data_IF_824812802737
#
_entry.id   IF_824812802737
#
_cell.length_a   1.000
_cell.length_b   1.000
_cell.length_c   1.000
_cell.angle_alpha   90.00
_cell.angle_beta   90.00
_cell.angle_gamma   90.00
#
_symmetry.space_group_name_H-M   'P 1'
#
loop_
_entity.id
_entity.type
_entity.pdbx_description
1 polymer ?
#
# COMPACT_ATOMS: atom_id res chain seq x y z
N UNK A 1 4.12 -3.08 1.15
CA UNK A 1 2.74 -2.18 1.79
C UNK A 1 2.88 -1.42 0.35
N UNK A 2 1.57 -0.86 0.48
CA UNK A 2 1.25 0.15 -1.36
C UNK A 2 0.81 1.58 -0.88
N UNK A 3 0.51 2.80 -0.92
CA UNK A 3 -0.18 3.54 -1.12
C UNK A 3 -0.40 4.17 -2.08
N UNK A 4 -1.94 4.97 -2.32
CA UNK A 4 -2.06 5.67 -3.19
C UNK A 4 -2.62 7.20 -2.67
N UNK A 5 -2.14 8.19 -3.99
CA UNK A 5 -2.02 10.03 -3.92
C UNK A 5 -3.70 9.61 -3.88
N UNK A 6 -4.24 10.66 -2.72
CA UNK A 6 -5.32 11.10 -3.47
C UNK A 6 -5.45 12.73 -3.40
N UNK A 7 -6.08 12.88 -4.24
CA UNK A 7 -5.97 14.91 -4.47
C UNK A 7 -7.20 15.50 -3.57
N UNK A 8 -8.15 14.58 -3.13
CA UNK A 8 -9.16 14.94 -2.21
C UNK A 8 -9.25 13.29 -1.19
N UNK A 9 -9.31 14.30 -0.13
CA UNK A 9 -9.60 13.17 1.39
C UNK A 9 -11.37 12.56 0.74
N UNK A 10 -11.85 12.12 0.23
CA UNK A 10 -13.47 11.85 0.00
C UNK A 10 -13.49 10.12 -0.61
N UNK A 11 -14.34 9.89 -0.38
CA UNK A 11 -15.27 8.49 -0.29
C UNK A 11 -15.42 7.94 -1.35
N UNK A 12 -15.76 8.82 -2.59
CA UNK A 12 -15.72 8.88 -3.73
C UNK A 12 -14.38 8.37 -4.57
N UNK A 13 -13.23 9.29 -4.26
CA UNK A 13 -11.58 8.99 -4.55
C UNK A 13 -10.97 7.50 -3.94
N UNK A 14 -11.20 7.16 -3.42
CA UNK A 14 -10.65 5.99 -2.43
C UNK A 14 -11.71 4.58 -2.85
N UNK A 15 -12.88 4.82 -3.29
CA UNK A 15 -13.81 3.95 -3.58
C UNK A 15 -13.11 3.68 -5.53
N UNK A 16 -12.76 4.64 -5.97
CA UNK A 16 -12.02 4.58 -7.57
C UNK A 16 -11.02 4.22 -7.26
N UNK A 17 -9.72 4.68 -6.42
CA UNK A 17 -8.30 3.90 -6.42
C UNK A 17 -8.63 2.56 -6.26
N UNK A 18 -9.76 1.98 -5.46
CA UNK A 18 -9.97 0.44 -5.16
C UNK A 18 -10.40 -0.28 -6.50
N UNK A 19 -11.60 0.29 -6.81
CA UNK A 19 -11.58 -0.24 -8.21
C UNK A 19 -10.93 -0.24 -9.31
N UNK A 20 -9.29 0.42 -9.71
CA UNK A 20 -8.89 0.65 -10.59
C UNK A 20 -7.37 -0.61 -9.98
N UNK A 21 -7.69 -0.47 -9.08
CA UNK A 21 -6.51 -1.51 -8.29
C UNK A 21 -7.60 -2.59 -8.73
N UNK A 22 -8.58 -3.50 -8.51
CA UNK A 22 -9.25 -4.69 -8.81
C UNK A 22 -8.83 -4.88 -10.09
N UNK A 23 -9.61 -3.63 -11.09
CA UNK A 23 -9.44 -4.20 -12.76
C UNK A 23 -8.14 -4.21 -13.18
N UNK A 24 -6.99 -3.52 -12.56
CA UNK A 24 -5.57 -3.93 -12.57
C UNK A 24 -5.17 -5.64 -13.06
N UNK A 25 -5.80 -6.01 -11.44
CA UNK A 25 -5.41 -6.86 -10.90
C UNK A 25 -5.76 -7.83 -11.56
N UNK A 26 -7.19 -7.77 -12.12
CA UNK A 26 -8.00 -8.67 -12.95
C UNK A 26 -7.30 -8.61 -14.40
N UNK A 27 -7.00 -7.98 -14.73
CA UNK A 27 -6.24 -7.60 -16.71
C UNK A 27 -5.08 -8.62 -16.38
N UNK A 28 -4.54 -8.75 -15.41
CA UNK A 28 -3.10 -9.82 -15.38
C UNK A 28 -3.75 -11.46 -14.04
N UNK A 29 -4.86 -11.34 -14.68
CA UNK A 29 -5.36 -13.20 -14.11
C UNK A 29 -5.26 -12.90 -12.36
N UNK A 30 -5.34 -11.76 -11.62
CA UNK A 30 -5.34 -11.61 -10.26
C UNK A 30 -7.30 -11.51 -9.83
N UNK A 31 -7.29 -12.29 -8.76
CA UNK A 31 -8.55 -11.74 -8.02
C UNK A 31 -8.14 -10.88 -6.88
N UNK A 32 -8.89 -9.90 -6.38
CA UNK A 32 -8.32 -9.19 -5.09
C UNK A 32 -8.84 -9.88 -4.38
N UNK A 33 -9.90 -10.14 -4.06
CA UNK A 33 -10.45 -11.32 -2.91
C UNK A 33 -9.61 -12.37 -2.39
N UNK A 34 -8.42 -13.03 -3.13
CA UNK A 34 -7.79 -14.19 -3.06
C UNK A 34 -6.26 -13.19 -2.33
N UNK A 35 -6.03 -11.89 -2.76
CA UNK A 35 -5.18 -11.41 -2.21
C UNK A 35 -5.36 -10.76 -0.62
N UNK A 36 -6.78 -9.89 -0.48
CA UNK A 36 -7.20 -8.92 0.21
C UNK A 36 -8.58 -10.06 0.54
N UNK A 37 -8.72 -10.59 0.98
CA UNK A 37 -9.93 -11.10 1.52
C UNK A 37 -10.87 -10.65 2.89
N UNK A 38 -10.06 -9.29 3.56
CA UNK A 38 -10.28 -8.97 4.51
C UNK A 38 -9.43 -7.87 4.19
N UNK A 39 -10.09 -6.79 4.78
CA UNK A 39 -9.97 -4.94 4.66
C UNK A 39 -10.04 -4.57 6.10
N UNK A 40 -9.09 -4.23 6.49
CA UNK A 40 -9.10 -3.69 8.01
C UNK A 40 -8.94 -2.31 7.73
N UNK A 41 -9.64 -0.91 8.22
CA UNK A 41 -9.83 0.34 8.25
C UNK A 41 -10.10 1.07 9.68
N UNK A 42 -9.97 2.73 9.41
CA UNK A 42 -10.40 3.32 10.59
C UNK A 42 -11.71 3.70 10.13
N UNK A 43 -12.36 4.11 10.96
CA UNK A 43 -13.54 5.04 10.74
C UNK A 43 -13.38 6.30 9.98
N UNK A 44 -12.66 6.50 9.11
CA UNK A 44 -12.49 8.01 8.01
C UNK A 44 -13.34 7.65 7.11
N UNK A 45 -14.02 9.39 6.93
CA UNK A 45 -15.44 9.62 6.05
C UNK A 45 -14.77 8.96 4.60
N UNK A 46 -13.64 8.91 4.47
CA UNK A 46 -13.30 7.90 3.06
C UNK A 46 -13.31 6.53 3.02
N UNK A 47 -13.85 5.76 3.94
CA UNK A 47 -14.40 4.34 3.71
C UNK A 47 -15.79 4.19 4.27
N UNK A 48 -16.77 5.27 4.05
CA UNK A 48 -18.21 5.27 4.36
C UNK A 48 -19.12 4.79 3.23
N UNK A 49 -18.36 4.25 2.08
CA UNK A 49 -18.92 3.43 1.53
C UNK A 49 -18.23 1.98 1.01
N UNK A 50 -18.59 0.97 2.38
CA UNK A 50 -18.38 -0.29 2.48
C UNK A 50 -18.20 -1.01 1.27
N UNK A 51 -19.47 -0.71 0.33
CA UNK A 51 -19.92 -1.76 -0.64
C UNK A 51 -18.99 -1.65 -1.82
N UNK A 52 -18.47 -0.21 -2.33
CA UNK A 52 -17.98 0.20 -3.10
C UNK A 52 -16.02 -0.73 -2.74
N UNK A 53 -16.27 -0.86 -1.50
CA UNK A 53 -14.67 -1.45 -1.54
C UNK A 53 -14.99 -3.22 -1.58
N UNK A 54 -15.97 -3.38 -0.73
CA UNK A 54 -16.43 -5.21 -0.63
C UNK A 54 -16.42 -5.80 -2.01
N UNK A 55 -17.21 -4.53 -2.84
CA UNK A 55 -18.23 -5.69 -4.15
C UNK A 55 -16.83 -5.73 -5.67
N UNK A 56 -17.20 -6.32 -6.16
CA UNK A 56 -16.19 -6.33 -7.82
C UNK A 56 -17.42 -5.45 -8.98
N UNK A 57 -16.89 -5.11 -10.17
CA UNK A 57 -17.71 -4.20 -10.96
C UNK A 57 -18.68 -4.73 -11.59
N UNK A 58 -19.56 -6.23 -10.94
CA UNK A 58 -20.23 -7.07 -11.47
C UNK A 58 -21.71 -6.67 -9.76
N UNK A 59 -20.46 -6.23 -8.92
CA UNK A 59 -21.43 -6.20 -7.54
C UNK A 59 -21.72 -7.23 -6.79
N UNK A 60 -20.63 -8.50 -7.04
CA UNK A 60 -20.40 -9.70 -6.33
C UNK A 60 -19.59 -9.16 -5.08
N UNK A 61 -19.88 -9.77 -4.27
CA UNK A 61 -18.89 -9.81 -2.91
C UNK A 61 -17.44 -10.21 -3.33
N UNK A 62 -16.14 -9.74 -3.17
CA UNK A 62 -14.86 -9.91 -3.34
C UNK A 62 -14.16 -10.11 -2.37
N UNK A 63 -14.66 -8.99 -0.93
CA UNK A 63 -13.46 -8.75 0.20
C UNK A 63 -14.37 -8.79 1.44
N UNK A 64 -14.25 -8.57 2.43
CA UNK A 64 -14.81 -7.85 3.75
C UNK A 64 -13.93 -6.58 4.66
N UNK A 65 -15.01 -5.58 4.40
CA UNK A 65 -14.56 -4.47 5.28
C UNK A 65 -15.00 -4.15 6.99
N UNK A 66 -13.73 -4.25 7.28
CA UNK A 66 -13.77 -4.25 8.95
C UNK A 66 -13.44 -2.66 9.19
N UNK A 67 -14.35 -2.14 10.77
CA UNK A 67 -13.37 -1.10 11.21
C UNK A 67 -12.89 -1.19 12.18
N UNK A 68 -11.94 -0.89 12.22
CA UNK A 68 -11.04 -1.14 13.63
C UNK A 68 -11.48 0.07 15.02
N UNK A 69 -12.09 -0.53 15.82
CA UNK A 69 -12.09 0.28 17.09
C UNK A 69 -11.10 1.58 17.07
N UNK A 70 -12.30 3.15 17.81
CA UNK A 70 -11.43 4.13 17.96
C UNK A 70 -10.48 3.96 18.99
N UNK A 71 -9.20 4.64 18.61
CA UNK A 71 -8.00 4.84 19.09
C UNK A 71 -7.24 3.45 19.49
N UNK A 72 -7.70 2.30 18.63
CA UNK A 72 -6.85 1.01 19.02
C UNK A 72 -5.75 0.67 18.24
N UNK A 73 -4.46 1.20 18.14
CA UNK A 73 -3.60 1.59 17.50
C UNK A 73 -2.62 0.10 17.64
N UNK A 74 -3.22 -0.78 18.67
CA UNK A 74 -2.35 -2.19 18.53
C UNK A 74 -3.11 -3.33 17.67
N UNK A 75 -4.76 -3.10 16.67
CA UNK A 75 -4.84 -3.59 15.81
C UNK A 75 -4.27 -3.17 14.53
N UNK A 76 -3.48 -2.50 14.31
CA UNK A 76 -2.69 -2.14 12.95
C UNK A 76 -1.29 -1.98 13.50
N UNK A 77 -0.45 -2.96 13.90
CA UNK A 77 0.83 -2.55 14.47
C UNK A 77 2.12 -2.49 13.32
N UNK A 78 1.19 -3.26 12.22
CA UNK A 78 2.59 -3.21 10.84
C UNK A 78 2.37 -1.75 10.07
N UNK A 79 1.14 -1.09 10.31
CA UNK A 79 1.07 0.17 9.58
C UNK A 79 2.00 1.25 10.21
N UNK A 80 2.24 1.13 11.69
CA UNK A 80 2.76 2.24 12.30
C UNK A 80 4.32 1.79 11.94
N UNK A 81 4.80 0.78 12.01
CA UNK A 81 6.27 0.32 11.67
C UNK A 81 6.27 0.73 9.74
N UNK A 82 5.30 1.02 9.59
CA UNK A 82 5.73 0.86 8.06
C UNK A 82 5.39 2.69 7.70
N UNK A 83 5.06 3.41 8.63
CA UNK A 83 4.75 4.77 8.90
C UNK A 83 6.50 5.31 9.24
N UNK A 84 6.80 4.21 10.25
CA UNK A 84 8.09 5.07 10.88
C UNK A 84 9.61 4.99 9.58
N UNK A 85 9.43 4.25 8.73
CA UNK A 85 10.09 3.57 7.64
C UNK A 85 9.93 4.95 6.75
N UNK A 86 8.62 5.03 6.28
CA UNK A 86 8.40 5.92 5.61
C UNK A 86 9.09 7.76 5.90
N UNK A 87 8.99 8.03 7.15
CA UNK A 87 9.02 9.09 8.06
C UNK A 87 10.81 9.32 7.74
N UNK A 88 11.78 7.81 7.40
CA UNK A 88 13.18 8.27 7.69
C UNK A 88 13.30 8.48 6.04
N UNK A 89 12.30 8.16 5.12
CA UNK A 89 12.40 8.91 3.50
C UNK A 89 11.96 10.32 3.45
N UNK A 90 10.42 10.28 4.09
CA UNK A 90 9.58 12.04 4.05
C UNK A 90 9.13 12.59 5.49
N UNK A 91 10.60 13.45 6.18
CA UNK A 91 10.61 13.73 7.18
C UNK A 91 9.16 14.51 7.32
N UNK A 92 8.47 14.31 8.28
CA UNK A 92 7.43 15.52 8.98
C UNK A 92 7.31 16.79 8.67
N UNK A 93 5.89 17.19 8.08
CA UNK A 93 6.62 18.57 7.63
C UNK A 93 6.29 18.62 6.04
N UNK A 94 7.12 17.49 5.53
CA UNK A 94 7.19 17.42 3.58
C UNK A 94 5.82 17.70 3.01
N UNK A 95 5.89 18.83 2.50
CA UNK A 95 5.32 19.12 1.33
C UNK A 95 4.98 17.53 0.75
N UNK A 96 3.84 17.69 0.14
CA UNK A 96 3.15 15.72 -1.16
C UNK A 96 2.88 16.84 -1.78
N UNK A 97 2.36 17.76 -2.16
CA UNK A 97 1.83 18.44 -3.75
C UNK A 97 2.72 18.24 -4.73
N UNK A 98 4.20 17.77 -4.86
CA UNK A 98 4.68 17.48 -6.03
C UNK A 98 5.10 15.58 -6.00
N UNK A 99 4.00 14.88 -4.92
CA UNK A 99 4.04 13.92 -5.16
C UNK A 99 3.19 12.81 -5.95
N UNK A 100 3.48 12.39 -7.07
CA UNK A 100 3.16 11.58 -8.47
C UNK A 100 2.50 9.83 -7.52
N UNK A 101 1.98 9.22 -8.26
CA UNK A 101 1.67 7.77 -7.91
C UNK A 101 3.11 7.33 -8.28
N UNK A 102 3.86 7.55 -9.18
CA UNK A 102 5.41 6.84 -9.17
C UNK A 102 6.46 6.87 -8.03
N UNK A 103 6.16 8.20 -8.23
CA UNK A 103 7.05 8.88 -7.16
C UNK A 103 6.95 8.26 -5.45
N UNK A 104 5.42 7.95 -5.25
CA UNK A 104 5.13 7.12 -4.39
C UNK A 104 5.41 5.61 -4.22
N UNK A 105 5.26 4.87 -5.79
CA UNK A 105 5.28 3.41 -5.72
C UNK A 105 7.22 3.37 -5.64
N UNK A 106 7.82 4.20 -6.10
CA UNK A 106 9.21 4.16 -5.67
C UNK A 106 9.83 3.65 -4.13
N UNK A 107 8.81 5.34 -3.60
CA UNK A 107 9.46 5.49 -2.34
C UNK A 107 9.20 3.89 -1.73
N UNK A 108 7.94 3.49 -1.70
CA UNK A 108 7.07 2.22 -1.26
C UNK A 108 7.68 0.73 -1.38
N UNK A 109 8.64 1.33 -2.58
CA UNK A 109 9.33 0.19 -2.84
C UNK A 109 10.66 -0.39 -2.10
N UNK A 110 11.59 1.06 -2.06
CA UNK A 110 12.58 0.95 -1.15
C UNK A 110 12.14 0.61 0.56
N UNK A 111 11.00 1.10 0.87
CA UNK A 111 10.25 0.93 2.35
C UNK A 111 10.18 -0.78 2.26
N UNK A 112 9.36 -1.24 1.57
CA UNK A 112 9.49 -2.82 0.98
C UNK A 112 10.74 -3.66 0.61
N UNK A 113 11.65 -3.06 0.35
CA UNK A 113 13.16 -3.76 0.27
C UNK A 113 13.68 -4.08 1.51
N UNK A 114 13.48 -3.02 2.91
CA UNK A 114 14.15 -3.04 4.43
C UNK A 114 14.28 -4.10 4.57
N UNK A 115 15.43 -4.55 5.11
CA UNK A 115 15.15 -6.23 5.71
C UNK A 115 15.05 -5.85 7.38
N UNK A 116 13.96 -6.96 7.75
CA UNK A 116 13.62 -6.47 9.13
C UNK A 116 13.57 -8.01 9.90
N UNK A 117 14.05 -7.74 11.29
CA UNK A 117 14.15 -8.71 12.30
C UNK A 117 13.52 -9.99 12.52
N UNK A 118 11.88 -9.09 12.42
CA UNK A 118 10.44 -10.07 12.34
C UNK A 118 10.71 -11.07 11.00
N UNK A 119 10.94 -10.32 9.82
CA UNK A 119 11.26 -12.10 9.02
C UNK A 119 12.25 -12.37 8.73
N UNK A 120 13.21 -12.74 9.88
CA UNK A 120 14.21 -13.59 10.26
C UNK A 120 15.18 -12.72 9.07
N UNK A 121 15.43 -11.50 8.91
CA UNK A 121 16.38 -10.50 8.00
C UNK A 121 16.27 -10.27 6.54
N UNK A 122 15.01 -10.98 5.83
CA UNK A 122 14.34 -10.73 5.11
C UNK A 122 13.84 -9.62 4.86
N UNK A 123 13.36 -9.12 3.77
CA UNK A 123 12.57 -8.17 3.28
C UNK A 123 11.23 -8.01 3.49
N UNK A 124 10.15 -7.24 3.42
CA UNK A 124 8.91 -7.38 3.35
C UNK A 124 8.76 -7.43 1.69
N UNK A 125 9.36 -7.29 0.60
CA UNK A 125 9.01 -7.38 -0.78
C UNK A 125 9.78 -9.42 -0.90
N UNK A 126 10.69 -9.80 -0.03
CA UNK A 126 11.45 -11.21 -0.17
C UNK A 126 10.00 -11.94 0.33
N UNK A 127 9.76 -11.90 1.47
CA UNK A 127 8.28 -12.91 2.10
C UNK A 127 7.29 -12.75 1.34
N UNK A 128 6.69 -11.35 0.34
CA UNK A 128 5.47 -11.32 0.18
C UNK A 128 5.53 -11.86 -1.41
N UNK A 129 7.06 -11.87 -2.07
CA UNK A 129 7.23 -12.68 -3.39
C UNK A 129 7.46 -14.01 -3.43
N UNK A 130 7.54 -14.78 -2.15
CA UNK A 130 7.82 -15.78 -1.91
C UNK A 130 6.69 -16.68 -1.88
N UNK A 131 5.24 -15.85 -1.41
CA UNK A 131 4.02 -16.70 -1.44
C UNK A 131 2.79 -15.96 -2.54
N UNK A 132 3.50 -14.69 -3.14
CA UNK A 132 2.59 -14.71 -4.60
C UNK A 132 3.08 -14.84 -5.82
N UNK A 133 4.23 -13.39 -5.97
CA UNK A 133 4.52 -13.42 -7.07
C UNK A 133 5.92 -11.98 -7.29
N UNK A 134 6.48 -12.39 -8.20
CA UNK A 134 7.18 -10.47 -8.42
C UNK A 134 5.95 -9.95 -9.71
N UNK A 135 5.44 -10.76 -10.21
CA UNK A 135 4.47 -10.04 -11.42
C UNK A 135 3.12 -9.45 -10.23
N UNK A 136 2.87 -10.21 -9.45
CA UNK A 136 2.03 -9.38 -8.43
C UNK A 136 2.82 -8.54 -7.84
N UNK A 137 3.63 -8.04 -7.50
CA UNK A 137 4.32 -7.02 -6.73
C UNK A 137 4.34 -5.94 -7.80
N UNK A 138 4.72 -6.16 -8.68
CA UNK A 138 4.73 -5.28 -9.73
C UNK A 138 3.58 -4.40 -10.39
N UNK A 139 2.33 -5.51 -10.39
CA UNK A 139 0.98 -5.11 -10.78
C UNK A 139 0.49 -4.09 -9.52
N UNK A 140 0.66 -4.12 -8.12
CA UNK A 140 0.63 -3.42 -6.97
C UNK A 140 1.84 -2.60 -6.93
N UNK A 141 2.33 -1.99 -7.95
CA UNK A 141 3.50 -0.79 -8.37
C UNK A 141 4.92 -0.76 -7.33
N UNK A 142 5.07 -2.45 -6.65
CA UNK A 142 6.30 -2.36 -6.05
C UNK A 142 7.12 -3.19 -6.90
N UNK A 143 8.77 -2.49 -7.18
CA UNK A 143 9.54 -3.23 -7.88
C UNK A 143 10.34 -3.68 -6.78
N UNK A 144 11.35 -4.74 -7.39
CA UNK A 144 12.42 -5.15 -6.87
C UNK A 144 13.69 -3.89 -6.52
N UNK A 145 13.96 -3.67 -5.37
CA UNK A 145 15.70 -2.84 -5.19
C UNK A 145 16.73 -3.22 -4.58
N UNK A 146 17.38 -3.56 -4.93
CA UNK A 146 18.62 -4.76 -4.66
C UNK A 146 19.35 -4.25 -3.80
N UNK A 147 19.26 -5.05 -2.79
CA UNK A 147 19.89 -4.50 -0.93
C UNK A 147 20.99 -3.25 -1.11
N UNK A 148 22.12 -3.14 -1.46
CA UNK A 148 22.82 -2.33 -1.67
C UNK A 148 22.65 -0.67 -2.18
N UNK A 149 21.39 -0.73 -3.04
CA UNK A 149 20.85 0.38 -3.61
C UNK A 149 19.54 0.55 -2.58
N UNK A 150 19.07 0.33 -1.69
CA UNK A 150 18.51 0.57 -0.74
C UNK A 150 18.54 2.28 -0.46
N UNK A 151 17.77 2.77 -0.41
CA UNK A 151 18.03 3.99 0.30
C UNK A 151 16.95 4.06 1.28
N UNK A 152 16.79 4.50 2.64
CA UNK A 152 15.94 4.73 4.00
C UNK A 152 16.44 5.97 4.73
N UNK A 153 16.20 7.00 3.69
CA UNK A 153 16.42 8.46 3.98
C UNK A 153 16.02 10.04 2.82
N UNK A 154 15.87 10.85 3.64
CA UNK A 154 15.85 11.85 2.48
C UNK A 154 16.78 12.02 1.10
N UNK A 155 17.74 11.71 1.07
CA UNK A 155 18.32 11.49 0.06
C UNK A 155 17.96 10.55 -1.16
N UNK A 156 16.40 9.91 -1.09
CA UNK A 156 16.17 9.31 -1.94
C UNK A 156 15.14 10.54 -2.75
N UNK A 157 14.70 11.19 -2.39
CA UNK A 157 13.62 12.22 -2.24
C UNK A 157 14.15 13.32 -3.80
N UNK A 158 16.11 13.58 -3.29
CA UNK A 158 16.57 13.97 -4.75
C UNK A 158 16.94 13.56 -5.78
N UNK A 159 16.77 11.89 -5.80
CA UNK A 159 17.29 10.75 -7.09
C UNK A 159 16.01 10.96 -8.08
N UNK A 160 14.64 11.30 -7.55
CA UNK A 160 13.72 11.36 -8.41
C UNK A 160 13.30 12.52 -8.47
N UNK A 161 13.53 12.59 -9.67
CA UNK A 161 12.84 14.15 -10.45
C UNK A 161 11.84 14.29 -10.67
#
# INVERSE_FOLDING_TARGET
MRIWVLENKTAAEAAEKIMLLKTRLKSFNFNFGDIAPILLTDNGGEFSNATAFENDESGNLETHLFYCEPNSPYEKPDIEKNHTLFRDIVPKGSSFDDFSQEKVDLIFSHVNAVKRKQFNGKSAYDVFTFYYSEILANVLGISFIPPENVIQSPRLLKTIK
#
